data_IF_841032453464
#
_entry.id   IF_841032453464
#
_cell.length_a   1.000
_cell.length_b   1.000
_cell.length_c   1.000
_cell.angle_alpha   90.00
_cell.angle_beta   90.00
_cell.angle_gamma   90.00
#
_symmetry.space_group_name_H-M   'P 1'
#
loop_
_entity.id
_entity.type
_entity.pdbx_description
1 polymer ?
#
# COMPACT_ATOMS: atom_id res chain seq x y z
N UNK A 1 11.85 2.99 20.75
CA UNK A 1 10.85 3.15 19.71
C UNK A 1 10.22 1.67 19.43
N UNK A 2 9.52 1.02 19.42
CA UNK A 2 8.97 0.12 18.94
C UNK A 2 9.10 -0.25 17.64
N UNK A 3 9.82 -0.87 16.47
CA UNK A 3 9.88 -1.05 15.62
C UNK A 3 8.32 -1.46 15.20
N UNK A 4 7.34 -0.95 14.39
CA UNK A 4 6.06 -1.54 13.99
C UNK A 4 6.31 -2.79 13.67
N UNK A 5 5.71 -4.09 13.94
CA UNK A 5 5.96 -5.42 13.13
C UNK A 5 5.36 -5.99 12.21
N UNK A 6 5.58 -6.85 11.48
CA UNK A 6 5.51 -6.60 9.64
C UNK A 6 4.17 -7.20 9.73
N UNK A 7 3.40 -7.30 10.72
CA UNK A 7 2.09 -8.24 10.79
C UNK A 7 1.28 -6.93 11.09
N UNK A 8 1.66 -5.44 11.49
CA UNK A 8 0.90 -4.40 11.88
C UNK A 8 1.22 -3.88 10.75
N UNK A 9 2.42 -3.75 10.02
CA UNK A 9 2.41 -3.19 8.42
C UNK A 9 1.38 -3.93 7.31
N UNK A 10 1.48 -4.83 7.68
CA UNK A 10 0.19 -5.91 6.49
C UNK A 10 -1.18 -5.07 7.19
N UNK A 11 -1.20 -5.00 8.27
CA UNK A 11 -2.98 -4.87 8.47
C UNK A 11 -3.10 -3.11 8.05
N UNK A 12 -2.05 -2.39 8.58
CA UNK A 12 -2.54 -0.91 8.24
C UNK A 12 -2.59 -0.97 6.06
N UNK A 13 -1.42 -1.27 5.65
CA UNK A 13 -1.51 -1.93 4.16
C UNK A 13 -2.99 -2.43 3.77
N UNK A 14 -3.43 -3.32 4.28
CA UNK A 14 -4.81 -4.27 3.97
C UNK A 14 -5.94 -2.51 4.15
N UNK A 15 -5.51 -1.97 4.80
CA UNK A 15 -6.54 -0.88 5.90
C UNK A 15 -6.80 0.27 4.34
N UNK A 16 -5.68 0.34 3.92
CA UNK A 16 -5.40 1.55 3.10
C UNK A 16 -5.61 1.19 1.73
N UNK A 17 -5.46 -0.25 1.41
CA UNK A 17 -5.73 -0.73 0.28
C UNK A 17 -7.65 -0.90 0.45
N UNK A 18 -7.85 -1.14 0.90
CA UNK A 18 -9.91 -0.93 1.35
C UNK A 18 -10.20 0.34 0.76
N UNK A 19 -9.08 1.23 1.36
CA UNK A 19 -9.46 3.04 1.07
C UNK A 19 -9.76 3.74 -0.02
N UNK A 20 -8.07 3.28 -0.52
CA UNK A 20 -7.63 3.34 -2.27
C UNK A 20 -8.81 2.80 -3.16
N UNK A 21 -9.12 1.48 -2.83
CA UNK A 21 -10.31 0.69 -3.61
C UNK A 21 -11.53 1.52 -3.98
N UNK A 22 -12.19 1.99 -3.01
CA UNK A 22 -13.17 2.67 -2.73
C UNK A 22 -12.95 4.35 -3.84
N UNK A 23 -11.90 5.18 -3.71
CA UNK A 23 -11.43 6.12 -4.23
C UNK A 23 -11.23 5.69 -5.67
N UNK A 24 -10.52 4.73 -6.05
CA UNK A 24 -10.65 4.02 -7.49
C UNK A 24 -11.86 4.10 -7.89
N UNK A 25 -13.02 3.61 -7.80
CA UNK A 25 -14.64 3.54 -8.23
C UNK A 25 -14.36 4.47 -8.44
N UNK A 26 -14.41 5.89 -7.38
CA UNK A 26 -15.08 6.91 -7.63
C UNK A 26 -14.42 7.95 -8.84
N UNK A 27 -13.01 7.25 -9.16
CA UNK A 27 -12.04 8.09 -10.42
C UNK A 27 -12.30 7.59 -11.60
N UNK A 28 -13.21 6.12 -11.30
CA UNK A 28 -13.52 5.29 -12.86
C UNK A 28 -13.92 6.55 -13.93
N UNK A 29 -13.00 6.26 -15.15
CA UNK A 29 -13.61 7.05 -16.29
C UNK A 29 -12.94 8.65 -16.28
N UNK A 30 -11.93 9.00 -15.25
CA UNK A 30 -11.27 9.85 -14.76
C UNK A 30 -9.99 9.21 -15.74
N UNK A 31 -9.05 10.35 -16.56
CA UNK A 31 -7.86 10.10 -16.23
C UNK A 31 -6.54 10.03 -15.58
N UNK A 32 -7.10 10.40 -14.03
CA UNK A 32 -6.47 10.01 -12.87
C UNK A 32 -6.55 8.45 -12.59
N UNK A 33 -7.77 7.86 -13.12
CA UNK A 33 -7.96 6.18 -12.42
C UNK A 33 -7.08 5.60 -12.99
N UNK A 34 -6.03 5.81 -14.00
CA UNK A 34 -4.92 4.94 -14.59
C UNK A 34 -3.99 5.04 -13.69
N UNK A 35 -3.61 5.83 -13.48
CA UNK A 35 -2.28 6.52 -12.27
C UNK A 35 -2.70 5.96 -11.33
N UNK A 36 -3.81 5.67 -10.52
CA UNK A 36 -4.47 5.70 -9.17
C UNK A 36 -4.59 3.94 -9.08
N UNK A 37 -4.51 3.69 -10.62
CA UNK A 37 -4.39 1.62 -10.48
C UNK A 37 -2.94 1.11 -10.85
N UNK A 38 -2.34 1.74 -11.01
CA UNK A 38 -0.86 1.86 -11.16
C UNK A 38 -0.37 1.83 -9.36
N UNK A 39 -0.76 2.57 -8.46
CA UNK A 39 -0.25 3.09 -7.14
C UNK A 39 -1.21 1.66 -6.29
N UNK A 40 -2.48 1.61 -6.45
CA UNK A 40 -2.92 0.59 -6.04
C UNK A 40 -2.76 -1.37 -6.26
N UNK A 41 -2.32 -1.42 -7.55
CA UNK A 41 -1.78 -2.24 -7.71
C UNK A 41 -0.21 -2.71 -7.24
N UNK A 42 0.63 -1.46 -6.87
CA UNK A 42 2.19 -1.67 -6.02
C UNK A 42 1.73 -2.01 -5.07
N UNK A 43 0.68 -1.20 -4.20
CA UNK A 43 0.41 -1.72 -3.25
C UNK A 43 0.16 -3.52 -2.93
N UNK A 44 -0.45 -3.56 -3.92
CA UNK A 44 -1.07 -4.71 -3.53
C UNK A 44 0.12 -5.73 -4.00
N UNK A 45 0.83 -5.30 -4.61
CA UNK A 45 2.30 -6.59 -5.08
C UNK A 45 3.04 -6.72 -3.48
N UNK A 46 3.41 -5.34 -3.34
CA UNK A 46 4.25 -5.40 -1.80
C UNK A 46 3.35 -6.21 -0.55
N UNK A 47 2.02 -6.03 -0.71
CA UNK A 47 0.87 -6.66 0.32
C UNK A 47 1.61 -8.02 -0.11
N UNK A 48 1.20 -8.74 -1.56
CA UNK A 48 1.23 -10.55 -1.76
C UNK A 48 2.85 -10.61 -1.32
N UNK A 49 4.12 -9.83 -1.16
CA UNK A 49 5.21 -10.14 -0.80
C UNK A 49 5.42 -10.36 0.46
N UNK A 50 5.34 -9.58 0.83
CA UNK A 50 4.71 -9.64 2.48
C UNK A 50 4.53 -10.79 3.42
N UNK A 51 3.55 -10.99 2.74
CA UNK A 51 2.59 -11.74 3.37
C UNK A 51 3.13 -13.47 2.65
N UNK A 52 3.77 -13.56 2.24
CA UNK A 52 4.44 -14.70 1.42
C UNK A 52 5.98 -14.64 1.82
N UNK A 53 6.44 -13.61 2.31
CA UNK A 53 7.87 -13.70 2.81
C UNK A 53 8.28 -14.27 4.18
N UNK A 54 8.90 -15.45 3.70
CA UNK A 54 9.49 -16.55 4.86
C UNK A 54 10.67 -16.71 5.62
N UNK A 55 11.63 -15.84 5.24
CA UNK A 55 13.07 -15.41 5.52
C UNK A 55 13.01 -14.47 6.78
N UNK A 56 13.74 -14.18 7.31
CA UNK A 56 14.28 -12.66 8.32
C UNK A 56 14.56 -11.74 7.57
N UNK A 57 15.01 -11.86 6.73
CA UNK A 57 15.60 -10.79 6.08
C UNK A 57 14.33 -10.25 4.61
N UNK A 58 13.84 -11.40 4.34
CA UNK A 58 12.79 -11.09 3.39
C UNK A 58 11.62 -10.35 3.87
N UNK A 59 11.19 -10.71 5.76
CA UNK A 59 10.00 -9.85 6.10
C UNK A 59 10.72 -8.63 6.58
N UNK A 60 11.84 -8.10 6.53
CA UNK A 60 12.57 -7.20 7.13
C UNK A 60 12.27 -6.41 5.88
N UNK A 61 13.17 -6.64 4.72
CA UNK A 61 12.90 -5.77 3.03
C UNK A 61 11.30 -6.23 2.74
N UNK A 62 10.18 -6.39 3.29
CA UNK A 62 9.31 -6.06 2.89
C UNK A 62 8.72 -5.03 4.11
N UNK A 63 8.74 -5.30 5.38
CA UNK A 63 8.47 -4.45 6.29
C UNK A 63 9.06 -2.81 5.70
N UNK A 64 10.28 -2.61 5.01
CA UNK A 64 10.93 -1.72 5.03
C UNK A 64 10.35 -0.76 3.98
N UNK A 65 9.80 -1.81 2.64
CA UNK A 65 8.88 -1.66 1.56
C UNK A 65 7.53 -1.26 2.03
N UNK A 66 6.76 -1.86 2.90
CA UNK A 66 5.56 -1.63 3.19
C UNK A 66 5.75 -0.15 3.81
N UNK A 67 6.36 0.13 4.89
CA UNK A 67 6.89 0.98 5.60
C UNK A 67 6.82 2.53 4.71
N UNK A 68 7.54 2.21 3.37
CA UNK A 68 7.87 3.33 2.71
C UNK A 68 6.09 3.90 1.86
N UNK A 69 5.64 2.74 1.47
CA UNK A 69 4.47 2.64 0.81
C UNK A 69 3.47 3.82 1.98
N UNK A 70 3.30 3.50 3.16
CA UNK A 70 2.14 3.63 4.02
C UNK A 70 2.88 5.06 4.58
N UNK A 71 3.63 5.94 4.03
CA UNK A 71 4.19 6.65 4.12
C UNK A 71 3.68 8.38 3.12
N UNK A 72 3.07 7.07 2.13
CA UNK A 72 2.66 7.90 0.90
C UNK A 72 1.08 8.58 1.27
N UNK A 73 0.62 9.56 0.72
CA UNK A 73 -0.48 10.56 1.17
C UNK A 73 -1.33 9.32 1.46
N UNK A 74 -2.50 9.47 2.34
CA UNK A 74 -3.47 8.16 2.25
C UNK A 74 -4.57 8.64 1.40
N UNK A 75 -4.58 9.53 0.62
CA UNK A 75 -5.38 9.71 -0.53
C UNK A 75 -4.66 8.86 -1.87
N UNK A 76 -4.79 8.19 -2.52
CA UNK A 76 -4.53 7.44 -4.02
C UNK A 76 -3.74 8.34 -4.70
N UNK A 77 -4.43 9.55 -5.23
CA UNK A 77 -3.45 10.51 -6.02
C UNK A 77 -2.51 11.29 -5.43
N UNK A 78 -2.82 11.20 -3.67
CA UNK A 78 -2.14 12.57 -3.16
C UNK A 78 -3.21 13.53 -3.01
N UNK A 79 -2.49 14.99 -1.86
CA UNK A 79 -3.27 15.92 -2.30
C UNK A 79 -3.76 16.43 -3.47
N UNK A 80 -4.63 16.70 -3.89
CA UNK A 80 -5.36 17.76 -4.43
C UNK A 80 -4.92 19.26 -4.20
N UNK A 81 -4.11 19.31 -4.88
CA UNK A 81 -3.21 20.40 -5.26
C UNK A 81 -4.31 21.48 -6.55
#
# INVERSE_FOLDING_TARGET
MNATPLSGLIEEAQHLKRQWFKQLQALEGTPAWREGWARYDHLRSLLARAQSAQGEEEKELAANLLRTALQLPKDLLGPSS
#
